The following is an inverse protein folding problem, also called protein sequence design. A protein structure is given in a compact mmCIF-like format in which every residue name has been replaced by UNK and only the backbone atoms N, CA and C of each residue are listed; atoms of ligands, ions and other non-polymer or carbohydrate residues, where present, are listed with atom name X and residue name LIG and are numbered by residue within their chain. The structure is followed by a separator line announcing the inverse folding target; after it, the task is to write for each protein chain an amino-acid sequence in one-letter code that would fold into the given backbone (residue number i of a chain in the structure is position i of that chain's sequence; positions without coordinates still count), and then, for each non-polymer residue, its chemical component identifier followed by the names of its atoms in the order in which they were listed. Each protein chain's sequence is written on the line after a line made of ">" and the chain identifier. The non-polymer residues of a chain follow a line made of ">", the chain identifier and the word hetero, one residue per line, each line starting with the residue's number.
data_IF_273295608061
#
_entry.id   IF_273295608061
#
_cell.length_a   1.000
_cell.length_b   1.000
_cell.length_c   1.000
_cell.angle_alpha   90.00
_cell.angle_beta   90.00
_cell.angle_gamma   90.00
#
_symmetry.space_group_name_H-M   'P 1'
#
loop_
_entity.id
_entity.type
_entity.pdbx_description
1 polymer ?
#
# COMPACT_ATOMS: atom_id res chain seq x y z
N UNK A 1 -11.92 -22.25 23.19
CA UNK A 1 -11.45 -21.58 21.50
C UNK A 1 -11.63 -20.48 21.74
N UNK A 2 -10.98 -19.52 22.15
CA UNK A 2 -11.76 -18.14 21.32
C UNK A 2 -11.68 -17.96 20.13
N UNK A 3 -12.90 -17.69 19.54
CA UNK A 3 -12.49 -17.79 17.82
C UNK A 3 -12.30 -16.04 17.83
N UNK A 4 -10.82 -16.00 16.62
CA UNK A 4 -10.54 -15.22 16.16
C UNK A 4 -11.52 -14.36 15.34
N UNK A 5 -11.59 -13.20 15.61
CA UNK A 5 -12.41 -12.64 14.69
C UNK A 5 -11.89 -11.12 14.29
N UNK A 6 -12.47 -10.82 13.25
CA UNK A 6 -12.18 -9.06 12.71
C UNK A 6 -12.77 -8.13 13.19
N UNK A 7 -12.06 -7.31 13.74
CA UNK A 7 -12.34 -5.44 13.93
C UNK A 7 -13.72 -5.11 12.99
N UNK A 8 -14.56 -4.27 13.16
CA UNK A 8 -15.38 -3.80 12.29
C UNK A 8 -14.24 -3.09 11.06
N UNK A 9 -15.26 -2.88 9.89
CA UNK A 9 -14.11 -2.23 8.98
C UNK A 9 -14.34 -0.63 9.40
N UNK A 10 -13.39 0.16 9.70
CA UNK A 10 -13.43 1.87 9.58
C UNK A 10 -13.93 2.51 8.54
N UNK A 11 -14.05 3.36 8.79
CA UNK A 11 -15.20 4.63 7.50
C UNK A 11 -14.25 4.67 6.76
N UNK A 12 -14.24 4.71 5.46
CA UNK A 12 -13.37 5.20 4.53
C UNK A 12 -12.45 4.09 4.01
N UNK A 13 -12.53 3.02 4.30
CA UNK A 13 -11.99 1.40 3.89
C UNK A 13 -12.77 0.76 3.53
N UNK A 14 -12.22 -0.36 2.55
CA UNK A 14 -13.11 -1.33 2.10
C UNK A 14 -12.39 -2.93 2.09
N UNK A 15 -13.35 -3.78 2.44
CA UNK A 15 -12.87 -4.88 3.04
C UNK A 15 -12.22 -5.95 1.18
N UNK A 16 -10.74 -6.18 0.85
CA UNK A 16 -10.11 -6.53 -0.04
C UNK A 16 -9.75 -7.98 0.43
N UNK A 17 -9.69 -9.17 -0.82
CA UNK A 17 -9.38 -10.96 -0.45
C UNK A 17 -8.02 -10.39 -0.94
N UNK A 18 -7.46 -11.33 -0.28
CA UNK A 18 -6.02 -11.97 -0.83
C UNK A 18 -5.65 -12.91 -1.90
N UNK A 19 -4.97 -12.89 -2.74
CA UNK A 19 -4.68 -14.32 -3.36
C UNK A 19 -5.13 -15.82 -2.80
N UNK A 20 -5.28 -16.65 -3.77
CA UNK A 20 -5.88 -18.04 -3.62
C UNK A 20 -4.89 -18.44 -2.51
N UNK A 21 -3.76 -18.52 -3.12
CA UNK A 21 -2.40 -18.84 -2.38
C UNK A 21 -2.00 -18.99 -1.21
N UNK A 22 -2.01 -17.33 -1.50
CA UNK A 22 -1.79 -16.55 0.31
C UNK A 22 -3.02 -17.34 1.18
N UNK A 23 -4.24 -17.26 0.83
CA UNK A 23 -5.39 -17.72 1.65
C UNK A 23 -5.00 -18.49 2.50
N UNK A 24 -4.93 -19.87 1.31
CA UNK A 24 -4.65 -21.08 1.89
C UNK A 24 -3.68 -21.16 2.72
N UNK A 25 -2.31 -20.14 2.78
CA UNK A 25 -1.32 -20.35 3.71
C UNK A 25 -1.64 -19.37 5.05
N UNK A 26 -2.30 -18.65 4.50
CA UNK A 26 -2.87 -17.78 5.64
C UNK A 26 -3.91 -18.39 6.70
N UNK A 27 -4.87 -19.51 6.25
CA UNK A 27 -5.82 -20.30 7.10
C UNK A 27 -4.77 -21.72 7.89
N UNK A 28 -4.13 -22.26 7.00
CA UNK A 28 -3.04 -23.07 7.79
C UNK A 28 -1.86 -22.66 8.23
N UNK A 29 -1.56 -21.88 8.61
CA UNK A 29 -0.58 -21.13 9.28
C UNK A 29 -0.73 -20.47 10.63
N UNK A 30 -2.30 -19.73 10.84
CA UNK A 30 -2.63 -18.79 11.87
C UNK A 30 -4.47 -19.74 12.11
N UNK A 31 -4.31 -20.64 11.90
CA UNK A 31 -6.26 -20.98 11.51
C UNK A 31 -6.83 -20.44 11.61
N UNK A 32 -7.02 -19.32 10.34
CA UNK A 32 -8.05 -18.01 10.56
C UNK A 32 -9.16 -18.99 9.63
N UNK A 33 -10.33 -18.87 10.15
CA UNK A 33 -11.92 -18.92 9.17
C UNK A 33 -11.61 -18.35 8.22
N UNK A 34 -11.83 -19.33 6.88
CA UNK A 34 -11.43 -18.93 5.44
C UNK A 34 -12.45 -17.62 4.82
N UNK A 35 -13.54 -17.32 5.77
CA UNK A 35 -14.21 -16.05 5.93
C UNK A 35 -13.28 -15.04 6.69
N UNK A 36 -13.02 -15.16 7.18
CA UNK A 36 -12.20 -13.75 7.85
C UNK A 36 -10.67 -13.42 7.36
N UNK A 37 -10.62 -14.27 5.92
CA UNK A 37 -9.15 -14.17 5.49
C UNK A 37 -9.40 -13.04 4.61
N UNK A 38 -9.19 -11.57 4.62
CA UNK A 38 -9.20 -10.81 4.08
C UNK A 38 -8.26 -9.45 4.90
N UNK A 39 -8.58 -8.25 4.23
CA UNK A 39 -7.90 -7.00 4.75
C UNK A 39 -8.55 -5.81 4.39
N UNK A 40 -8.52 -4.86 5.19
CA UNK A 40 -9.22 -3.41 5.07
C UNK A 40 -8.34 -2.83 4.23
N UNK A 41 -8.50 -1.78 3.22
CA UNK A 41 -7.67 -1.06 2.10
C UNK A 41 -8.46 0.13 1.89
N UNK A 42 -7.58 1.04 2.05
CA UNK A 42 -7.87 2.66 1.71
C UNK A 42 -8.08 2.51 0.39
N UNK A 43 -8.96 2.49 -0.04
CA UNK A 43 -8.67 2.26 -1.92
C UNK A 43 -8.45 3.01 -2.86
N UNK A 44 -8.69 4.25 -2.35
CA UNK A 44 -8.08 5.38 -2.79
C UNK A 44 -7.57 6.97 -1.88
N UNK A 45 -6.49 6.89 -2.52
CA UNK A 45 -5.14 8.40 -2.57
C UNK A 45 -6.18 9.24 -2.64
N UNK A 46 -7.35 9.82 -2.32
CA UNK A 46 -7.95 10.80 -3.14
C UNK A 46 -7.24 12.28 -2.17
N UNK A 47 -6.04 12.39 -1.73
CA UNK A 47 -5.20 14.11 -0.89
C UNK A 47 -4.60 13.78 -2.53
N UNK A 48 -4.17 15.44 -2.67
CA UNK A 48 -3.84 15.91 -3.62
C UNK A 48 -2.22 15.99 -3.68
N UNK A 49 -1.67 15.39 -4.52
CA UNK A 49 -0.47 15.67 -4.75
C UNK A 49 0.34 16.48 -5.64
N UNK A 50 1.42 17.15 -5.32
CA UNK A 50 2.37 18.15 -6.19
C UNK A 50 3.48 16.67 -6.90
N UNK A 51 3.97 16.89 -8.15
CA UNK A 51 4.38 16.10 -8.86
C UNK A 51 5.97 16.32 -8.48
N UNK A 52 6.32 14.73 -7.70
CA UNK A 52 7.41 14.33 -7.40
C UNK A 52 8.79 14.77 -8.57
N UNK A 53 8.09 14.49 -9.69
CA UNK A 53 9.09 14.78 -10.48
C UNK A 53 9.46 16.31 -11.00
N UNK A 54 8.71 17.52 -10.40
CA UNK A 54 8.42 18.86 -10.50
C UNK A 54 8.34 19.21 -11.85
N UNK A 55 7.40 18.48 -12.42
CA UNK A 55 6.85 19.09 -13.57
C UNK A 55 5.54 20.39 -13.34
N UNK A 56 5.55 20.64 -11.96
CA UNK A 56 4.81 22.12 -11.85
C UNK A 56 3.11 21.32 -11.92
N UNK A 57 2.76 20.40 -12.09
CA UNK A 57 1.36 19.71 -12.01
C UNK A 57 0.84 19.25 -10.89
N UNK A 58 -0.48 19.15 -10.39
CA UNK A 58 -0.70 18.86 -9.21
C UNK A 58 -1.94 17.66 -9.59
N UNK A 59 -2.22 16.50 -8.32
CA UNK A 59 -2.94 15.53 -9.14
C UNK A 59 -3.54 14.90 -8.14
N UNK A 60 -4.77 14.36 -8.19
CA UNK A 60 -5.49 12.93 -6.40
C UNK A 60 -4.48 12.07 -7.42
N UNK A 61 -3.85 11.79 -5.48
CA UNK A 61 -2.80 10.40 -5.95
C UNK A 61 -3.26 9.21 -5.86
N UNK A 62 -4.61 8.62 -6.61
CA UNK A 62 -5.03 7.46 -7.06
C UNK A 62 -5.42 7.79 -8.67
N UNK A 63 -4.89 8.65 -9.00
CA UNK A 63 -4.70 9.31 -10.29
C UNK A 63 -3.10 9.25 -10.92
N UNK A 64 -2.22 9.13 -10.22
CA UNK A 64 -0.65 9.01 -10.64
C UNK A 64 -0.66 8.13 -12.11
N UNK A 65 -1.16 6.83 -12.56
CA UNK A 65 -0.78 6.34 -13.53
C UNK A 65 -1.09 6.93 -14.83
N UNK A 66 -2.29 8.13 -14.28
CA UNK A 66 -2.51 8.90 -15.56
C UNK A 66 -2.18 10.15 -15.50
N UNK A 67 -1.92 10.54 -14.64
CA UNK A 67 -0.92 11.22 -14.47
C UNK A 67 0.50 11.08 -15.29
N UNK A 68 0.80 10.19 -15.02
CA UNK A 68 2.64 9.72 -15.45
C UNK A 68 2.49 9.72 -17.17
N UNK A 69 1.37 9.35 -17.51
CA UNK A 69 0.91 8.53 -18.65
C UNK A 69 0.53 10.26 -20.10
N UNK A 70 0.07 11.11 -18.89
CA UNK A 70 0.62 12.56 -20.08
C UNK A 70 1.65 13.44 -19.94
N UNK A 71 2.32 13.33 -18.48
CA UNK A 71 3.11 14.38 -18.45
C UNK A 71 4.66 13.75 -18.27
N UNK A 72 4.29 12.20 -18.12
CA UNK A 72 5.59 11.54 -18.33
C UNK A 72 5.38 10.72 -18.89
N UNK A 73 5.28 10.44 -20.50
CA UNK A 73 4.66 9.07 -20.83
C UNK A 73 6.43 8.36 -20.95
N UNK A 74 7.39 8.66 -21.04
CA UNK A 74 8.65 7.80 -21.03
C UNK A 74 8.99 7.21 -19.48
N UNK A 75 8.40 7.92 -18.51
CA UNK A 75 8.71 7.25 -17.45
C UNK A 75 8.45 5.92 -16.95
N UNK A 76 7.28 5.09 -17.40
CA UNK A 76 7.17 3.50 -17.34
C UNK A 76 7.44 2.69 -18.21
N UNK A 77 8.68 3.34 -19.25
CA UNK A 77 8.73 2.62 -20.62
C UNK A 77 10.24 1.33 -20.02
N UNK A 78 10.38 0.47 -20.69
CA UNK A 78 11.43 -0.56 -20.39
C UNK A 78 13.02 0.01 -19.81
N UNK A 79 12.78 1.18 -20.37
CA UNK A 79 14.27 1.88 -19.91
C UNK A 79 14.82 1.75 -18.56
N UNK A 80 16.16 1.71 -18.22
CA UNK A 80 16.81 1.44 -17.21
C UNK A 80 17.51 2.79 -16.60
N UNK A 81 16.81 3.96 -17.16
CA UNK A 81 17.24 5.41 -16.63
C UNK A 81 16.79 5.83 -15.19
N UNK A 82 17.74 6.60 -15.00
CA UNK A 82 17.52 7.15 -13.48
C UNK A 82 17.12 8.48 -13.77
N UNK A 83 16.26 8.82 -12.66
CA UNK A 83 15.38 9.78 -12.45
C UNK A 83 15.42 9.59 -11.01
N UNK A 84 15.37 11.50 -10.35
CA UNK A 84 15.33 11.43 -9.01
C UNK A 84 14.00 12.26 -8.97
N UNK A 85 13.22 11.59 -7.60
CA UNK A 85 12.21 12.16 -7.02
C UNK A 85 12.72 13.10 -6.24
N UNK A 86 12.89 14.44 -6.76
CA UNK A 86 13.26 15.56 -6.43
C UNK A 86 12.07 16.67 -5.09
N UNK A 87 10.94 16.07 -5.51
CA UNK A 87 9.93 16.62 -4.46
C UNK A 87 8.98 16.29 -3.77
N UNK A 88 8.78 17.01 -2.20
CA UNK A 88 7.71 15.90 -1.59
C UNK A 88 6.37 16.27 -1.74
N UNK A 89 5.64 14.95 -2.55
CA UNK A 89 4.52 15.60 -3.21
C UNK A 89 3.18 15.28 -2.27
N UNK A 90 3.41 15.14 -0.72
CA UNK A 90 2.71 15.30 0.22
C UNK A 90 3.26 15.21 1.28
N UNK A 91 2.65 15.96 2.62
CA UNK A 91 3.13 16.25 4.02
C UNK A 91 3.89 14.84 4.46
N UNK A 92 2.78 14.23 4.32
CA UNK A 92 2.55 12.34 5.13
C UNK A 92 3.60 11.78 3.92
N UNK A 93 3.99 12.32 3.28
CA UNK A 93 5.00 11.23 2.30
C UNK A 93 6.55 11.20 3.09
N UNK A 94 6.72 9.71 3.02
CA UNK A 94 7.92 9.39 3.55
C UNK A 94 9.40 9.17 2.79
N UNK A 95 9.38 10.05 1.20
CA UNK A 95 10.49 9.87 0.21
C UNK A 95 11.16 10.46 1.16
N UNK A 96 12.54 9.94 0.96
CA UNK A 96 13.54 10.95 1.08
C UNK A 96 13.62 12.32 0.27
N UNK A 97 14.30 13.12 0.61
CA UNK A 97 15.14 14.32 -0.64
C UNK A 97 15.44 13.28 -1.56
N UNK A 98 15.65 13.95 -2.91
CA UNK A 98 16.27 13.44 -3.59
C UNK A 98 16.41 11.94 -4.10
N UNK A 99 15.65 11.34 -3.67
CA UNK A 99 15.35 10.02 -4.25
C UNK A 99 15.80 9.45 -5.61
N UNK A 100 16.79 8.68 -5.59
CA UNK A 100 16.93 8.25 -7.27
C UNK A 100 16.56 7.08 -7.35
N UNK A 101 15.40 6.92 -8.29
CA UNK A 101 14.89 5.77 -9.01
C UNK A 101 15.11 5.40 -10.48
N UNK A 102 15.00 4.14 -10.75
CA UNK A 102 14.70 3.86 -11.88
C UNK A 102 13.21 4.28 -12.74
N UNK A 103 13.32 4.70 -13.71
CA UNK A 103 12.20 4.68 -14.45
C UNK A 103 10.54 3.85 -14.06
N UNK A 104 11.15 2.99 -14.88
CA UNK A 104 9.88 1.48 -14.64
C UNK A 104 9.61 1.22 -13.48
N UNK A 105 9.97 2.04 -12.24
CA UNK A 105 9.84 1.69 -10.82
C UNK A 105 9.41 3.04 -10.41
N UNK A 106 9.09 3.68 -10.83
CA UNK A 106 8.82 5.05 -10.43
C UNK A 106 7.45 5.61 -9.93
N UNK A 107 6.38 4.41 -10.41
CA UNK A 107 5.08 4.44 -10.34
C UNK A 107 4.68 3.37 -9.00
N UNK A 108 5.54 2.16 -9.10
CA UNK A 108 5.91 1.65 -7.51
C UNK A 108 6.34 1.75 -6.20
N UNK A 109 7.39 3.29 -6.29
CA UNK A 109 7.97 4.26 -5.54
C UNK A 109 7.19 4.76 -5.38
N UNK A 110 6.47 5.58 -5.87
CA UNK A 110 5.37 6.23 -5.73
C UNK A 110 3.74 6.06 -4.96
N UNK A 111 3.39 4.68 -5.01
CA UNK A 111 2.86 4.10 -4.19
C UNK A 111 3.03 3.50 -2.77
N UNK A 112 4.40 3.27 -2.77
CA UNK A 112 4.78 3.10 -1.47
C UNK A 112 5.69 4.21 -0.84
N UNK A 113 5.96 5.27 -1.37
CA UNK A 113 7.01 6.56 -0.62
C UNK A 113 6.10 7.48 -0.52
N UNK A 114 4.83 7.92 -1.41
CA UNK A 114 4.28 9.09 -1.34
C UNK A 114 2.39 8.65 -0.78
N UNK A 115 2.34 7.48 -2.03
CA UNK A 115 0.73 7.33 -1.58
C UNK A 115 0.34 7.23 -0.27
N UNK A 116 -0.70 7.52 0.00
CA UNK A 116 -1.45 7.66 1.58
C UNK A 116 -1.96 5.99 1.63
N UNK A 117 -2.16 5.60 0.13
CA UNK A 117 -2.86 4.05 0.19
C UNK A 117 -2.11 3.13 0.83
N UNK A 118 -3.34 2.57 2.09
CA UNK A 118 -2.40 1.18 2.50
C UNK A 118 -3.53 -0.09 3.13
N UNK A 119 -3.17 -0.73 3.67
CA UNK A 119 -3.80 -1.70 4.43
C UNK A 119 -4.23 -1.82 5.90
N UNK A 120 -5.31 -2.25 6.10
CA UNK A 120 -5.22 -2.35 7.79
C UNK A 120 -5.32 -4.08 8.13
N UNK A 121 -4.61 -4.74 9.18
CA UNK A 121 -4.57 -5.34 9.65
C UNK A 121 -6.29 -5.72 9.98
N UNK A 122 -7.05 -6.64 9.77
CA UNK A 122 -8.40 -7.13 10.32
C UNK A 122 -8.77 -7.38 11.24
N UNK A 123 -7.50 -7.67 12.15
CA UNK A 123 -7.65 -7.83 13.80
C UNK A 123 -7.58 -6.98 14.87
N UNK A 124 -6.18 -6.26 14.50
CA UNK A 124 -5.98 -5.36 15.23
C UNK A 124 -5.80 -3.94 15.04
N UNK A 125 -6.52 -3.83 13.60
CA UNK A 125 -6.41 -2.80 12.77
C UNK A 125 -5.05 -1.83 12.31
N UNK A 126 -3.97 -2.68 12.66
CA UNK A 126 -2.65 -2.23 12.50
C UNK A 126 -2.41 -1.93 10.86
N UNK A 127 -1.61 -0.77 10.74
CA UNK A 127 -1.32 -0.28 9.50
C UNK A 127 -0.14 -1.20 8.62
N UNK A 128 -0.40 -1.27 7.35
CA UNK A 128 0.54 -1.81 6.57
C UNK A 128 0.58 -0.86 5.83
N UNK A 129 1.65 -0.10 4.99
CA UNK A 129 1.68 0.36 3.62
C UNK A 129 1.54 -0.51 2.37
N UNK A 130 2.09 -1.72 2.23
CA UNK A 130 1.82 -2.95 1.57
C UNK A 130 1.21 -4.35 1.56
N UNK A 131 0.14 -5.04 1.00
CA UNK A 131 -0.35 -6.15 1.06
C UNK A 131 0.87 -7.35 1.88
N UNK A 132 1.65 -7.46 1.18
CA UNK A 132 2.61 -8.05 1.34
C UNK A 132 3.49 -8.02 2.87
N UNK A 133 3.53 -7.18 3.89
CA UNK A 133 3.77 -6.39 4.96
C UNK A 133 2.66 -7.59 6.06
N UNK A 134 1.25 -7.04 5.62
CA UNK A 134 0.42 -7.63 6.41
C UNK A 134 0.39 -9.20 6.58
N UNK A 135 1.44 -9.86 5.95
CA UNK A 135 1.48 -11.31 5.93
C UNK A 135 2.72 -11.23 6.79
N UNK A 136 3.46 -10.75 6.72
CA UNK A 136 4.30 -10.75 8.03
C UNK A 136 4.18 -10.33 9.23
N UNK A 137 2.57 -8.89 9.13
CA UNK A 137 2.72 -8.73 10.43
C UNK A 137 1.00 -9.19 11.01
N UNK A 138 1.08 -10.58 9.82
CA UNK A 138 -0.27 -11.87 10.91
C UNK A 138 1.45 -12.09 11.48
N UNK A 139 2.48 -13.01 11.63
CA UNK A 139 3.65 -13.43 12.28
C UNK A 139 3.55 -12.96 13.78
N UNK A 140 3.58 -11.61 14.22
CA UNK A 140 3.51 -10.83 15.33
C UNK A 140 2.28 -9.81 15.63
N UNK A 141 1.16 -10.37 15.16
CA UNK A 141 -0.30 -9.53 15.45
C UNK A 141 -0.30 -10.30 16.88
N UNK A 142 -0.58 -9.35 17.80
CA UNK A 142 -0.98 -10.35 19.07
C UNK A 142 -2.39 -10.67 19.23
N UNK A 143 -3.42 -10.52 18.06
CA UNK A 143 -4.09 -11.25 18.40
C UNK A 143 -4.46 -12.28 17.88
N UNK A 144 -3.49 -12.51 16.79
CA UNK A 144 -3.56 -13.98 16.28
C UNK A 144 -2.39 -14.77 16.70
N UNK A 145 -1.48 -13.85 17.58
CA UNK A 145 -0.58 -14.74 18.47
C UNK A 145 -0.75 -14.04 19.72
N UNK A 146 -1.71 -14.52 20.81
CA UNK A 146 -1.25 -13.55 21.87
C UNK A 146 -0.16 -14.38 22.71
N UNK A 147 0.40 -13.52 23.13
CA UNK A 147 1.96 -14.52 23.79
C UNK A 147 0.97 -15.33 25.48
N UNK A 148 1.52 -16.33 25.19
CA UNK A 148 1.65 -17.21 26.63
C UNK A 148 2.13 -16.35 27.99
#
# INVERSE_FOLDING_TARGET
>A
MSTIRPRRCPPGYRKRFFPSEMTERLIRDYNIPSHHVYYYWRDEDRDDHTCPLDCGQRFVGESIKVHLEIFHPNINSRSRKDICCSTQSHSKSKCPPQNVVQERYFLKHFTVMHSLAHSLCPFCLGRQTRVDHLYRHFAVCKVLRPKK
#
